data_IF_838256308627
#
_entry.id   IF_838256308627
#
_cell.length_a   1.000
_cell.length_b   1.000
_cell.length_c   1.000
_cell.angle_alpha   90.00
_cell.angle_beta   90.00
_cell.angle_gamma   90.00
#
_symmetry.space_group_name_H-M   'P 1'
#
loop_
_entity.id
_entity.type
_entity.pdbx_description
1 polymer ?
#
# COMPACT_ATOMS: atom_id res chain seq x y z
N UNK A 1 -31.47 -14.56 -9.31
CA UNK A 1 -30.47 -13.49 -8.81
C UNK A 1 -29.37 -13.96 -8.95
N UNK A 2 -28.27 -13.48 -10.75
CA UNK A 2 -26.98 -13.78 -10.37
C UNK A 2 -26.15 -13.47 -9.47
N UNK A 3 -25.25 -13.90 -8.79
CA UNK A 3 -24.20 -13.57 -7.83
C UNK A 3 -23.32 -12.43 -8.45
N UNK A 4 -23.50 -10.82 -7.97
CA UNK A 4 -22.64 -9.58 -8.20
C UNK A 4 -20.90 -10.04 -7.97
N UNK A 5 -20.86 -11.18 -7.67
CA UNK A 5 -19.23 -11.53 -7.20
C UNK A 5 -18.36 -12.63 -8.73
N UNK A 6 -18.79 -12.54 -9.53
CA UNK A 6 -18.18 -13.12 -10.67
C UNK A 6 -16.83 -12.94 -11.81
N UNK A 7 -16.56 -11.21 -11.54
CA UNK A 7 -15.68 -10.96 -12.38
C UNK A 7 -14.03 -10.38 -11.59
N UNK A 8 -14.19 -10.81 -10.19
CA UNK A 8 -12.68 -10.54 -9.67
C UNK A 8 -12.01 -11.06 -9.28
N UNK A 9 -10.68 -11.61 -9.74
CA UNK A 9 -9.92 -12.70 -9.07
C UNK A 9 -9.88 -12.64 -7.27
N UNK A 10 -9.90 -11.42 -6.93
CA UNK A 10 -9.87 -11.27 -5.37
C UNK A 10 -10.92 -10.71 -4.72
N UNK A 11 -11.03 -12.16 -3.54
CA UNK A 11 -12.64 -11.30 -2.47
C UNK A 11 -11.41 -10.24 -1.41
N UNK A 12 -12.51 -9.33 -1.53
CA UNK A 12 -11.83 -7.73 -0.53
C UNK A 12 -12.97 -7.80 0.54
N UNK A 13 -12.12 -7.50 1.67
CA UNK A 13 -12.52 -7.23 2.77
C UNK A 13 -11.94 -5.80 3.29
N UNK A 14 -13.11 -5.02 3.84
CA UNK A 14 -12.17 -3.91 4.60
C UNK A 14 -12.22 -3.49 5.95
N UNK A 15 -11.13 -3.25 6.33
CA UNK A 15 -11.52 -2.57 7.85
C UNK A 15 -11.09 -1.30 7.95
N UNK A 16 -12.22 -0.41 9.00
CA UNK A 16 -12.21 1.44 9.13
C UNK A 16 -11.50 1.26 10.56
N UNK A 17 -10.17 1.99 10.50
CA UNK A 17 -9.71 2.56 11.63
C UNK A 17 -9.61 4.58 11.87
N UNK A 18 -10.23 5.01 13.21
CA UNK A 18 -10.07 6.16 12.73
C UNK A 18 -8.99 6.56 13.88
N UNK A 19 -8.15 7.39 13.51
CA UNK A 19 -7.21 8.08 14.13
C UNK A 19 -7.08 9.65 14.25
N UNK A 20 -6.63 10.43 15.01
CA UNK A 20 -6.51 11.93 15.02
C UNK A 20 -5.15 12.19 14.56
N UNK A 21 -4.97 12.81 13.74
CA UNK A 21 -3.91 13.22 13.06
C UNK A 21 -2.97 14.04 14.28
N UNK A 22 -3.38 14.80 15.09
CA UNK A 22 -2.31 15.54 16.08
C UNK A 22 -1.62 14.62 17.20
N UNK A 23 -1.87 13.30 16.80
CA UNK A 23 -1.01 11.89 17.80
C UNK A 23 0.28 12.09 17.28
N UNK A 24 1.45 12.78 18.00
CA UNK A 24 2.82 12.44 17.20
C UNK A 24 3.22 10.93 17.32
N UNK A 25 3.77 10.54 16.32
CA UNK A 25 4.23 9.05 15.70
C UNK A 25 2.85 8.27 15.44
N UNK A 26 1.94 9.15 15.19
CA UNK A 26 0.97 8.12 14.61
C UNK A 26 1.41 7.69 13.39
N UNK A 27 2.02 8.35 12.20
CA UNK A 27 2.26 7.39 11.19
C UNK A 27 3.09 6.31 11.63
N UNK A 28 4.45 5.83 12.09
CA UNK A 28 4.97 4.95 12.86
C UNK A 28 3.93 4.12 12.83
N UNK A 29 2.98 4.17 14.11
CA UNK A 29 1.99 3.82 14.21
C UNK A 29 1.35 2.81 13.42
N UNK A 30 0.61 3.16 12.01
CA UNK A 30 -0.06 3.17 11.15
C UNK A 30 0.87 1.83 10.36
N UNK A 31 2.06 2.03 10.55
CA UNK A 31 3.49 0.58 9.02
C UNK A 31 3.53 -0.02 10.19
N UNK A 32 3.58 0.43 11.85
CA UNK A 32 4.02 -1.37 12.74
C UNK A 32 2.25 -1.91 12.11
N UNK A 33 1.03 -1.53 12.47
CA UNK A 33 -0.37 -1.71 11.69
C UNK A 33 -0.42 -2.93 10.97
N UNK A 34 0.23 -1.94 9.78
CA UNK A 34 -0.01 -2.46 8.37
C UNK A 34 1.48 -3.87 8.63
N UNK A 35 2.83 -4.17 8.92
CA UNK A 35 3.33 -4.72 9.64
C UNK A 35 3.03 -5.78 9.94
N UNK A 36 2.40 -5.81 11.30
CA UNK A 36 1.55 -6.81 12.23
C UNK A 36 0.47 -7.30 11.00
N UNK A 37 -0.18 -6.42 10.69
CA UNK A 37 -1.34 -7.04 9.41
C UNK A 37 -0.59 -7.90 8.20
N UNK A 38 0.46 -7.63 7.99
CA UNK A 38 0.74 -8.08 6.51
C UNK A 38 1.31 -9.96 7.17
N UNK A 39 1.83 -9.89 8.46
CA UNK A 39 2.03 -11.50 8.81
C UNK A 39 1.36 -12.18 8.80
N UNK A 40 0.37 -11.82 9.44
CA UNK A 40 -0.91 -12.63 9.51
C UNK A 40 -1.86 -12.81 8.34
N UNK A 41 -2.02 -12.11 7.00
CA UNK A 41 -2.61 -12.00 6.14
C UNK A 41 -1.66 -11.71 4.70
N UNK A 42 -0.31 -13.30 5.08
CA UNK A 42 1.22 -12.48 3.84
C UNK A 42 0.61 -13.22 2.27
N UNK A 43 -0.44 -14.18 1.81
CA UNK A 43 -0.95 -13.98 0.60
C UNK A 43 -1.94 -13.40 0.05
N UNK A 44 -1.99 -11.98 1.08
CA UNK A 44 -3.03 -10.97 0.52
C UNK A 44 -2.29 -9.45 0.22
N UNK A 45 -2.91 -8.85 -0.61
CA UNK A 45 -2.81 -7.72 -0.95
C UNK A 45 -3.19 -6.82 -0.12
N UNK A 46 -2.34 -5.78 0.54
CA UNK A 46 -3.16 -4.99 1.92
C UNK A 46 -2.40 -3.53 1.28
N UNK A 47 -3.87 -2.36 1.04
CA UNK A 47 -3.49 -1.17 1.05
C UNK A 47 -4.37 -0.10 2.06
N UNK A 48 -3.71 0.88 2.15
CA UNK A 48 -4.10 1.74 3.26
C UNK A 48 -4.80 3.24 2.62
N UNK A 49 -5.79 3.28 2.86
CA UNK A 49 -6.33 4.15 2.32
C UNK A 49 -7.13 5.47 3.46
N UNK A 50 -5.91 6.63 3.38
CA UNK A 50 -6.12 7.86 3.98
C UNK A 50 -7.00 8.59 3.20
N UNK A 51 -8.91 8.60 3.43
CA UNK A 51 -9.50 9.62 2.55
C UNK A 51 -9.35 11.03 2.84
N UNK A 52 -8.90 11.54 3.49
CA UNK A 52 -9.26 12.71 3.90
C UNK A 52 -7.68 13.42 3.52
N UNK A 53 -6.78 12.72 3.35
CA UNK A 53 -5.50 13.22 3.15
C UNK A 53 -4.75 12.92 1.73
N UNK A 54 -5.08 11.86 1.32
CA UNK A 54 -4.57 11.22 0.01
C UNK A 54 -5.24 11.03 -0.48
N UNK A 55 -6.28 10.78 -0.93
CA UNK A 55 -7.70 9.95 -1.57
C UNK A 55 -7.32 9.39 -2.47
N UNK A 56 -7.79 7.54 -2.84
CA UNK A 56 -7.19 7.11 -3.89
C UNK A 56 -7.56 7.44 -4.88
N UNK A 57 -8.32 8.19 -5.30
CA UNK A 57 -8.56 8.73 -6.07
C UNK A 57 -7.71 9.80 -6.69
N UNK A 58 -6.80 10.29 -6.06
CA UNK A 58 -5.18 10.98 -6.62
C UNK A 58 -3.94 10.07 -6.61
N UNK A 59 -4.73 9.32 -6.85
CA UNK A 59 -3.54 8.21 -7.15
C UNK A 59 -3.35 8.29 -8.90
N UNK A 60 -2.42 8.02 -9.38
CA UNK A 60 -1.63 7.65 -10.53
C UNK A 60 -2.57 6.59 -11.34
N UNK A 61 -2.83 5.61 -10.89
CA UNK A 61 -3.33 4.26 -11.17
C UNK A 61 -5.42 3.67 -10.04
N UNK A 62 -5.86 4.46 -9.99
CA UNK A 62 -6.94 4.48 -8.92
C UNK A 62 -7.58 3.67 -9.24
N UNK A 63 -7.81 2.66 -10.01
CA UNK A 63 -8.06 1.04 -10.12
C UNK A 63 -7.67 -0.30 -9.91
N UNK A 64 -6.07 0.12 -9.26
CA UNK A 64 -5.45 -0.72 -9.21
C UNK A 64 -5.00 -0.63 -7.55
N UNK A 65 -4.63 -2.06 -7.06
CA UNK A 65 -4.42 -2.20 -5.95
C UNK A 65 -2.64 -1.76 -5.39
N UNK A 66 -2.84 -0.91 -4.48
CA UNK A 66 -0.99 -0.59 -4.17
C UNK A 66 -0.41 0.77 -4.49
N UNK A 67 -1.54 1.23 -4.93
CA UNK A 67 -1.38 3.19 -5.36
C UNK A 67 -1.47 3.65 -3.99
N UNK A 68 -1.18 3.46 -2.99
CA UNK A 68 -1.14 3.87 -1.65
C UNK A 68 0.26 4.15 -0.70
N UNK A 69 0.41 5.32 -0.27
CA UNK A 69 1.85 5.31 0.53
C UNK A 69 1.67 4.03 1.34
N UNK A 70 1.46 3.39 2.06
CA UNK A 70 1.66 2.02 2.52
C UNK A 70 0.59 0.94 2.54
N UNK A 71 1.38 -0.03 0.80
CA UNK A 71 1.12 -1.29 0.39
C UNK A 71 1.87 -2.23 0.98
N UNK A 72 1.12 -3.56 1.53
CA UNK A 72 1.77 -4.78 1.62
C UNK A 72 1.47 -5.98 0.11
N UNK A 73 2.73 -6.00 -0.63
CA UNK A 73 2.81 -7.40 -1.79
C UNK A 73 3.19 -7.94 -1.11
N UNK A 74 2.39 -9.07 -1.97
CA UNK A 74 2.54 -10.61 -1.47
C UNK A 74 4.20 -11.11 -2.76
N UNK A 75 5.08 -10.33 -3.07
CA UNK A 75 6.16 -10.73 -3.33
C UNK A 75 7.24 -10.48 -2.76
N UNK A 76 8.21 -11.20 -2.71
CA UNK A 76 9.64 -10.84 -1.89
C UNK A 76 10.07 -9.65 -2.99
N UNK A 77 10.31 -8.80 -2.43
CA UNK A 77 10.79 -7.58 -3.15
C UNK A 77 12.43 -6.93 -2.74
N UNK A 78 13.43 -6.92 -3.47
CA UNK A 78 14.34 -5.65 -2.99
C UNK A 78 14.18 -4.20 -2.93
N UNK A 79 14.99 -4.18 -1.78
CA UNK A 79 15.06 -2.16 -1.72
C UNK A 79 15.53 -1.62 -2.90
N UNK A 80 16.62 -2.28 -3.37
CA UNK A 80 17.88 -1.71 -4.31
C UNK A 80 17.09 -1.42 -5.22
N UNK A 81 15.69 -2.10 -5.86
CA UNK A 81 15.09 -1.82 -6.91
C UNK A 81 14.18 -0.90 -6.90
N UNK A 82 13.96 -0.15 -5.57
CA UNK A 82 12.98 1.06 -5.57
C UNK A 82 13.48 1.89 -5.10
N UNK A 83 14.49 2.76 -5.55
CA UNK A 83 15.45 3.73 -4.70
C UNK A 83 13.96 4.77 -4.62
N UNK A 84 12.69 4.74 -5.00
CA UNK A 84 11.66 5.77 -4.89
C UNK A 84 10.99 5.47 -3.82
N UNK A 85 11.52 4.85 -3.14
CA UNK A 85 10.41 3.99 -1.59
C UNK A 85 10.71 4.31 -0.50
N UNK A 86 10.38 5.82 0.26
CA UNK A 86 11.33 5.92 1.42
C UNK A 86 11.91 4.76 2.31
N UNK A 87 11.10 3.19 2.55
CA UNK A 87 11.15 2.59 3.17
C UNK A 87 10.45 1.32 2.34
N UNK A 88 11.24 -0.12 2.79
CA UNK A 88 11.23 -1.26 2.28
C UNK A 88 10.94 -2.27 3.32
N UNK A 89 9.97 -2.68 3.65
CA UNK A 89 10.27 -3.70 4.73
C UNK A 89 9.75 -5.16 4.11
N UNK A 90 10.73 -6.32 4.67
CA UNK A 90 10.65 -7.63 4.16
C UNK A 90 9.39 -8.15 5.05
N UNK A 91 8.60 -8.98 5.03
CA UNK A 91 7.35 -9.87 6.01
C UNK A 91 8.27 -11.42 5.43
N UNK A 92 8.81 -11.52 6.62
CA UNK A 92 9.34 -13.56 7.04
C UNK A 92 8.66 -14.19 7.22
N UNK A 93 8.39 -15.74 6.73
CA UNK A 93 7.94 -16.33 7.28
C UNK A 93 8.39 -17.83 7.08
N UNK A 94 8.63 -18.25 8.00
CA UNK A 94 9.71 -19.90 8.06
C UNK A 94 11.16 -19.28 7.54
N UNK A 95 11.84 -17.98 8.09
CA UNK A 95 12.72 -17.52 7.21
C UNK A 95 12.54 -17.31 5.66
N UNK A 96 12.08 -17.38 5.03
CA UNK A 96 11.38 -17.00 3.89
C UNK A 96 10.38 -15.30 3.72
N UNK A 97 11.31 -14.60 2.80
CA UNK A 97 10.29 -13.65 2.66
C UNK A 97 9.00 -14.08 1.29
N UNK A 98 8.00 -13.95 2.28
CA UNK A 98 6.77 -14.11 1.35
C UNK A 98 6.00 -13.15 0.96
N UNK A 99 6.59 -11.55 1.83
CA UNK A 99 5.94 -10.54 0.81
C UNK A 99 7.04 -8.81 1.27
N UNK A 100 6.27 -8.07 0.98
CA UNK A 100 7.01 -6.53 1.68
C UNK A 100 6.14 -5.85 1.59
N UNK A 101 6.19 -4.89 2.44
CA UNK A 101 5.47 -3.57 2.40
C UNK A 101 6.36 -2.49 2.08
N UNK A 102 5.70 -1.83 1.64
CA UNK A 102 6.27 -0.26 1.03
C UNK A 102 5.88 0.71 1.22
N UNK A 103 6.46 1.73 1.75
CA UNK A 103 6.22 3.04 2.57
C UNK A 103 6.63 3.76 1.55
N UNK A 104 5.88 5.17 0.59
CA UNK A 104 6.20 5.72 -0.10
C UNK A 104 6.82 6.81 0.47
N UNK A 105 6.10 7.53 1.46
CA UNK A 105 7.16 8.47 2.43
C UNK A 105 6.92 8.60 3.53
N UNK A 106 7.64 9.50 4.65
CA UNK A 106 8.34 9.32 5.91
C UNK A 106 7.10 10.00 6.75
N UNK A 107 6.16 10.35 5.99
CA UNK A 107 5.06 10.96 6.89
C UNK A 107 3.65 11.23 6.08
N UNK A 108 2.43 11.50 6.60
CA UNK A 108 1.30 11.36 5.96
C UNK A 108 1.02 12.58 4.74
N UNK A 109 0.58 12.04 3.71
CA UNK A 109 0.91 12.80 2.50
C UNK A 109 -0.29 14.06 2.65
N UNK A 110 0.32 14.64 1.83
CA UNK A 110 -0.67 15.87 1.06
C UNK A 110 -1.07 16.17 -0.11
N UNK A 111 -2.35 15.49 -0.13
CA UNK A 111 -3.00 15.87 -1.71
C UNK A 111 -2.55 16.91 -2.23
N UNK A 112 -2.35 18.39 -1.76
CA UNK A 112 -1.83 19.42 -2.37
C UNK A 112 -0.18 19.88 -2.45
N UNK A 113 0.40 19.28 -1.57
CA UNK A 113 1.75 19.02 -2.14
C UNK A 113 1.88 18.52 -3.44
N UNK A 114 3.14 18.83 -4.03
CA UNK A 114 3.18 17.93 -5.91
C UNK A 114 4.42 17.28 -5.41
N UNK A 115 5.37 18.14 -4.53
CA UNK A 115 6.16 16.32 -4.08
C UNK A 115 5.87 15.54 -3.77
N UNK A 116 5.23 15.20 -2.90
CA UNK A 116 4.62 14.43 -2.11
C UNK A 116 3.70 13.46 -3.54
N UNK A 117 2.82 14.34 -3.88
CA UNK A 117 2.10 13.38 -5.24
C UNK A 117 3.30 13.03 -6.38
N UNK A 118 4.21 13.57 -6.55
CA UNK A 118 5.29 13.31 -7.96
C UNK A 118 6.10 11.78 -7.25
N UNK A 119 6.44 11.69 -5.68
CA UNK A 119 7.32 10.54 -5.47
C UNK A 119 6.47 9.63 -5.34
N UNK A 120 4.90 9.74 -4.53
CA UNK A 120 4.08 8.65 -4.89
C UNK A 120 3.83 7.66 -6.34
N UNK A 121 3.70 8.63 -7.12
CA UNK A 121 3.31 8.81 -8.68
C UNK A 121 5.01 7.86 -9.42
N UNK A 122 5.55 8.44 -9.10
CA UNK A 122 6.56 7.94 -9.49
C UNK A 122 7.11 6.13 -8.77
N UNK A 123 7.01 6.00 -7.79
CA UNK A 123 6.90 4.79 -6.84
C UNK A 123 5.75 3.64 -7.41
N UNK A 124 4.91 4.54 -8.16
CA UNK A 124 3.40 3.95 -8.54
C UNK A 124 3.68 3.18 -10.06
N UNK A 125 4.45 4.00 -10.98
CA UNK A 125 5.15 3.91 -12.15
C UNK A 125 6.11 2.97 -12.46
N UNK A 126 6.73 2.75 -10.83
CA UNK A 126 7.71 1.55 -11.34
C UNK A 126 7.19 0.37 -11.12
N UNK A 127 6.39 0.18 -9.65
CA UNK A 127 4.91 -1.03 -9.54
C UNK A 127 4.50 -1.64 -10.72
N UNK A 128 4.14 -0.60 -11.43
CA UNK A 128 3.15 -1.00 -12.35
C UNK A 128 4.32 -1.32 -13.54
N UNK A 129 5.29 -1.48 -14.15
CA UNK A 129 6.35 -1.61 -14.85
C UNK A 129 6.60 -3.48 -14.80
N UNK A 130 6.77 -3.34 -13.26
CA UNK A 130 6.89 -4.42 -12.31
C UNK A 130 5.69 -5.49 -12.01
N UNK A 131 4.26 -5.21 -12.91
CA UNK A 131 3.66 -5.94 -12.80
C UNK A 131 2.92 -6.23 -11.70
N UNK A 132 3.00 -5.27 -10.78
CA UNK A 132 3.18 -5.59 -8.97
C UNK A 132 1.38 -4.65 -8.85
N UNK A 133 1.14 -3.91 -9.45
CA UNK A 133 -0.39 -3.29 -9.21
C UNK A 133 -1.39 -4.14 -10.05
N UNK A 134 -2.26 -5.10 -9.36
CA UNK A 134 -3.14 -5.60 -10.09
C UNK A 134 -4.64 -4.70 -9.93
N UNK A 135 -5.35 -5.51 -11.10
CA UNK A 135 -6.51 -4.81 -10.65
C UNK A 135 -7.57 -4.83 -10.18
N UNK A 136 -8.44 -3.84 -9.74
CA UNK A 136 -9.56 -3.91 -8.35
C UNK A 136 -10.76 -4.14 -9.41
N UNK A 137 -11.02 -5.30 -9.81
CA UNK A 137 -12.59 -5.41 -11.00
C UNK A 137 -13.59 -5.25 -10.32
#
# INVERSE_FOLDING_TARGET
>A
MASRYLNSPFLTSQIKFLFTHKKAGIYNKIIQFVTELAKVFSDCYIEINLKDTFPKQNALFPKRIGTSMIVYIPSPLNADDYPEAHRIIPINRDDKQVGTVIISLDHIPNRDNVEDIEIINRLDVRLREADLLPIRK
#
